data_IF_868024719194
#
_entry.id   IF_868024719194
#
_cell.length_a   1.000
_cell.length_b   1.000
_cell.length_c   1.000
_cell.angle_alpha   90.00
_cell.angle_beta   90.00
_cell.angle_gamma   90.00
#
_symmetry.space_group_name_H-M   'P 1'
#
loop_
_entity.id
_entity.type
_entity.pdbx_description
1 polymer ?
#
# COMPACT_ATOMS: atom_id res chain seq x y z
N UNK A 1 6.38 1.28 17.40
CA UNK A 1 6.84 1.61 16.17
C UNK A 1 6.26 2.72 15.83
N UNK A 2 7.23 4.10 15.29
CA UNK A 2 6.81 5.53 15.14
C UNK A 2 6.87 5.12 13.79
N UNK A 3 6.14 6.11 13.14
CA UNK A 3 5.63 6.08 11.21
C UNK A 3 7.62 6.12 10.65
N UNK A 4 8.80 6.50 11.40
CA UNK A 4 9.48 6.45 10.46
C UNK A 4 10.38 5.17 11.04
N UNK A 5 10.41 4.38 12.01
CA UNK A 5 10.55 3.27 12.65
C UNK A 5 9.86 1.92 11.70
N UNK A 6 8.99 2.31 10.93
CA UNK A 6 8.04 1.70 10.11
C UNK A 6 8.32 1.60 8.54
N UNK A 7 8.38 2.81 8.17
CA UNK A 7 8.92 2.94 6.68
C UNK A 7 10.71 2.66 6.74
N UNK A 8 11.18 2.26 7.80
CA UNK A 8 12.63 1.90 7.91
C UNK A 8 12.59 0.52 7.90
N UNK A 9 11.91 -0.50 8.70
CA UNK A 9 11.59 -1.37 8.20
C UNK A 9 11.36 -2.03 7.10
N UNK A 10 10.36 -1.35 6.82
CA UNK A 10 9.50 -1.85 5.26
C UNK A 10 10.69 -1.63 4.18
N UNK A 11 11.63 -0.49 4.56
CA UNK A 11 12.59 -0.57 3.11
C UNK A 11 13.73 -1.65 3.57
N UNK A 12 14.07 -1.93 4.60
CA UNK A 12 14.75 -3.03 4.65
C UNK A 12 14.49 -4.38 4.12
N UNK A 13 13.14 -5.15 4.56
CA UNK A 13 12.12 -5.82 3.75
C UNK A 13 12.60 -5.79 2.71
N UNK A 14 11.87 -5.04 2.22
CA UNK A 14 11.86 -4.16 0.43
C UNK A 14 13.22 -5.05 -0.02
N UNK A 15 14.05 -4.69 0.59
CA UNK A 15 15.56 -4.78 0.17
C UNK A 15 15.83 -6.36 -0.13
N UNK A 16 15.65 -7.37 1.18
CA UNK A 16 15.77 -8.33 1.69
C UNK A 16 15.23 -9.34 1.08
N UNK A 17 14.04 -8.76 0.12
CA UNK A 17 13.12 -9.30 -0.57
C UNK A 17 13.60 -9.51 -2.32
N UNK A 18 14.56 -8.44 -2.28
CA UNK A 18 15.56 -8.34 -3.84
C UNK A 18 14.61 -7.67 -4.61
N UNK A 19 13.30 -6.71 -3.98
CA UNK A 19 13.16 -5.92 -5.14
C UNK A 19 13.64 -4.83 -5.76
N UNK A 20 13.63 -4.22 -6.89
CA UNK A 20 13.95 -3.16 -7.35
C UNK A 20 13.96 -1.67 -7.16
N UNK A 21 14.94 -0.80 -6.99
CA UNK A 21 15.34 0.34 -6.41
C UNK A 21 13.67 1.26 -6.50
N UNK A 22 13.44 1.05 -7.60
CA UNK A 22 12.21 1.92 -8.27
C UNK A 22 11.19 1.16 -7.09
N UNK A 23 10.63 -0.29 -6.90
CA UNK A 23 9.57 -0.75 -6.33
C UNK A 23 10.26 -0.55 -4.59
N UNK A 24 11.00 -0.36 -4.38
CA UNK A 24 11.57 0.67 -2.83
C UNK A 24 11.13 1.84 -2.51
N UNK A 25 11.50 2.58 -3.48
CA UNK A 25 11.11 4.11 -3.11
C UNK A 25 9.46 4.36 -3.72
N UNK A 26 8.89 3.79 -4.61
CA UNK A 26 7.24 3.63 -4.62
C UNK A 26 6.58 3.22 -3.25
N UNK A 27 6.93 2.19 -3.03
CA UNK A 27 6.56 1.44 -1.33
C UNK A 27 6.62 2.29 -0.25
N UNK A 28 7.77 2.48 -0.10
CA UNK A 28 7.94 3.67 1.03
C UNK A 28 7.17 5.04 0.56
N UNK A 29 6.81 5.48 -0.56
CA UNK A 29 6.09 6.72 -0.49
C UNK A 29 4.87 6.52 -0.08
N UNK A 30 4.27 5.42 -0.57
CA UNK A 30 2.62 4.96 -0.57
C UNK A 30 2.29 4.47 0.54
N UNK A 31 3.39 4.13 1.54
CA UNK A 31 3.41 3.48 2.96
C UNK A 31 3.30 5.04 3.70
N UNK A 32 4.10 5.63 3.37
CA UNK A 32 4.50 7.31 4.07
C UNK A 32 3.57 8.08 4.12
N UNK A 33 2.90 8.20 2.49
CA UNK A 33 1.22 9.07 2.28
C UNK A 33 0.14 8.14 2.89
N UNK A 34 0.09 6.81 3.74
CA UNK A 34 -0.90 6.13 4.38
C UNK A 34 -0.91 6.63 6.05
N UNK A 35 0.43 6.21 6.37
CA UNK A 35 0.44 6.99 7.93
C UNK A 35 0.28 8.29 7.89
N UNK A 36 0.51 9.26 6.95
CA UNK A 36 0.15 10.54 6.97
C UNK A 36 -1.35 11.13 6.93
N UNK A 37 -2.27 10.31 5.82
CA UNK A 37 -3.31 10.39 6.12
C UNK A 37 -4.42 9.88 7.12
N UNK A 38 -3.58 8.96 7.68
CA UNK A 38 -4.43 9.24 9.23
C UNK A 38 -3.62 9.46 10.81
N UNK A 39 -2.43 10.27 9.97
CA UNK A 39 -1.57 10.75 11.44
C UNK A 39 -1.20 10.02 12.27
N UNK A 40 -1.19 8.44 12.28
CA UNK A 40 -1.14 7.48 13.08
C UNK A 40 0.25 6.85 12.22
N UNK A 41 1.01 5.48 13.18
CA UNK A 41 2.07 4.58 12.56
C UNK A 41 1.10 3.34 12.34
N UNK A 42 1.45 3.07 10.64
CA UNK A 42 0.47 1.72 10.37
C UNK A 42 0.60 1.07 11.28
N UNK A 43 0.97 0.47 12.57
CA UNK A 43 1.15 -0.10 13.52
C UNK A 43 0.23 -0.41 14.27
N UNK A 44 -0.83 1.30 14.72
CA UNK A 44 -2.29 1.20 15.05
C UNK A 44 -3.16 1.55 14.11
N UNK A 45 -2.91 1.09 13.17
CA UNK A 45 -4.15 1.02 11.88
C UNK A 45 -4.32 -0.52 11.08
N UNK A 46 -5.89 -0.82 11.29
CA UNK A 46 -6.36 -2.28 10.96
C UNK A 46 -6.64 -2.74 9.22
N UNK A 47 -7.00 -3.05 9.28
CA UNK A 47 -7.89 -3.63 7.70
C UNK A 47 -8.95 -2.48 7.30
N UNK A 48 -9.36 -2.23 8.50
CA UNK A 48 -10.44 -1.26 7.79
C UNK A 48 -10.03 -0.12 7.80
N UNK A 49 -9.46 0.61 8.22
CA UNK A 49 -8.20 1.33 7.78
C UNK A 49 -7.84 1.25 6.05
N UNK A 50 -7.10 0.33 5.94
CA UNK A 50 -6.46 -0.23 4.78
C UNK A 50 -7.70 0.14 3.46
N UNK A 51 -9.29 -0.54 3.92
CA UNK A 51 -9.79 -0.76 2.80
C UNK A 51 -10.44 1.01 2.45
N UNK A 52 -11.06 1.80 4.12
CA UNK A 52 -11.04 3.23 3.34
C UNK A 52 -10.10 3.89 3.23
N UNK A 53 -8.91 3.87 3.25
CA UNK A 53 -8.07 4.86 2.63
C UNK A 53 -8.16 3.88 1.14
N UNK A 54 -7.83 2.75 0.42
CA UNK A 54 -8.25 2.40 -0.72
C UNK A 54 -9.49 3.26 -1.70
N UNK A 55 -10.65 2.86 -0.60
CA UNK A 55 -11.68 3.78 -1.34
C UNK A 55 -11.46 5.26 -1.37
N UNK A 56 -11.00 6.34 -0.31
CA UNK A 56 -10.30 7.10 -0.56
C UNK A 56 -9.63 7.70 -1.87
N UNK A 57 -8.85 7.27 -2.09
CA UNK A 57 -7.69 7.31 -3.64
C UNK A 57 -8.35 7.15 -4.79
N UNK A 58 -9.67 6.39 -4.51
CA UNK A 58 -10.62 6.23 -5.81
C UNK A 58 -11.53 7.16 -5.46
N UNK A 59 -12.30 7.71 -4.93
CA UNK A 59 -13.13 8.22 -4.60
C UNK A 59 -13.10 9.87 -4.46
N UNK A 60 -12.00 10.13 -3.75
CA UNK A 60 -11.68 11.70 -3.31
C UNK A 60 -10.60 11.84 -4.42
N UNK A 61 -9.46 10.94 -4.24
CA UNK A 61 -8.27 11.47 -5.58
C UNK A 61 -8.09 11.21 -6.66
N UNK A 62 -9.24 9.80 -6.74
CA UNK A 62 -9.58 10.38 -8.16
C UNK A 62 -8.20 9.34 -8.82
N UNK A 63 -7.67 8.50 -8.12
CA UNK A 63 -6.68 7.87 -8.96
C UNK A 63 -6.69 6.79 -10.04
N UNK A 64 -6.01 6.34 -10.80
CA UNK A 64 -5.87 5.52 -11.85
C UNK A 64 -6.17 4.33 -10.99
N UNK A 65 -6.98 2.95 -11.22
CA UNK A 65 -6.77 1.87 -10.95
C UNK A 65 -5.28 1.00 -10.22
N UNK A 66 -4.48 1.46 -11.69
CA UNK A 66 -2.98 0.97 -11.59
C UNK A 66 -2.39 1.60 -10.51
N UNK A 67 -2.48 2.99 -9.78
CA UNK A 67 -1.59 3.74 -8.81
C UNK A 67 -2.36 3.45 -7.73
N UNK A 68 -3.52 2.73 -7.42
CA UNK A 68 -4.39 2.21 -6.37
C UNK A 68 -3.95 1.34 -5.76
N UNK A 69 -3.59 0.22 -7.15
CA UNK A 69 -2.87 -1.07 -7.05
C UNK A 69 -1.57 -0.77 -6.42
N UNK A 70 -0.74 0.00 -6.39
CA UNK A 70 0.51 -0.01 -6.31
C UNK A 70 0.56 0.32 -4.61
N UNK A 71 -0.77 1.52 -4.45
CA UNK A 71 -0.94 1.49 -2.83
C UNK A 71 -1.16 -0.21 -2.16
N UNK A 72 -2.10 -0.36 -2.69
CA UNK A 72 -2.61 -1.60 -2.17
C UNK A 72 -1.05 -2.97 -1.75
N UNK A 73 -0.36 -3.10 -3.13
CA UNK A 73 0.33 -3.81 -2.73
C UNK A 73 1.44 -3.46 -2.06
N UNK A 74 1.58 -2.50 -1.63
CA UNK A 74 2.84 -1.94 -0.54
C UNK A 74 2.25 -1.89 1.02
N UNK A 75 0.69 -1.83 0.97
CA UNK A 75 -0.07 -1.98 1.78
C UNK A 75 -0.12 -3.34 2.45
N UNK A 76 -0.28 -4.19 1.51
CA UNK A 76 -0.56 -5.60 1.81
C UNK A 76 1.05 -6.34 2.12
N UNK A 77 1.72 -5.74 1.13
CA UNK A 77 3.53 -6.10 2.01
C UNK A 77 4.07 -5.90 3.32
N UNK A 78 3.58 -4.60 3.37
CA UNK A 78 3.88 -3.78 4.98
C UNK A 78 3.37 -4.71 5.93
N UNK A 79 2.15 -5.04 5.93
CA UNK A 79 1.15 -5.83 6.80
C UNK A 79 1.20 -6.81 6.64
N UNK A 80 1.70 -8.03 5.90
CA UNK A 80 1.92 -9.10 5.56
C UNK A 80 3.31 -9.86 6.14
N UNK A 81 4.58 -8.87 5.56
CA UNK A 81 5.59 -9.21 5.05
C UNK A 81 6.45 -8.60 6.88
N UNK A 82 6.54 -7.19 6.89
CA UNK A 82 7.36 -5.89 7.70
C UNK A 82 6.83 -6.29 8.91
N UNK A 83 5.34 -6.19 9.19
CA UNK A 83 4.72 -6.08 10.43
C UNK A 83 4.05 -8.12 11.19
N UNK A 84 4.07 -8.66 9.48
CA UNK A 84 3.84 -9.61 10.56
C UNK A 84 1.99 -10.14 10.47
N UNK A 85 1.31 -9.06 9.96
CA UNK A 85 0.07 -9.50 10.56
C UNK A 85 -0.98 -9.82 9.37
N UNK A 86 -1.64 -10.69 10.05
CA UNK A 86 -2.46 -11.76 8.98
C UNK A 86 -4.20 -10.80 8.76
N UNK A 87 -3.85 -10.37 7.27
CA UNK A 87 -5.08 -9.53 6.66
C UNK A 87 -5.56 -10.85 5.90
N UNK A 88 -7.23 -10.55 6.09
CA UNK A 88 -7.83 -10.88 5.00
C UNK A 88 -7.93 -10.32 3.58
N UNK A 89 -7.19 -11.09 2.67
CA UNK A 89 -7.01 -10.32 1.44
C UNK A 89 -7.91 -10.41 0.38
N UNK A 90 -9.16 -10.68 0.67
CA UNK A 90 -10.17 -10.77 0.16
C UNK A 90 -11.08 -9.74 0.11
N UNK A 91 -10.89 -9.53 1.74
CA UNK A 91 -11.44 -8.01 1.90
C UNK A 91 -10.74 -6.48 1.13
N UNK A 92 -9.60 -6.83 0.92
CA UNK A 92 -8.30 -5.96 0.71
C UNK A 92 -7.99 -6.09 -1.00
N UNK A 93 -9.64 -6.27 -1.93
CA UNK A 93 -9.20 -6.68 -3.20
C UNK A 93 -8.54 -5.42 -4.20
N UNK A 94 -7.72 -6.26 -5.40
CA UNK A 94 -6.84 -5.45 -5.81
C UNK A 94 -8.04 -4.64 -7.06
N UNK A 95 -8.24 -3.56 -7.65
CA UNK A 95 -8.68 -2.80 -8.53
C UNK A 95 -8.77 -3.37 -9.77
N UNK A 96 -9.73 -3.96 -10.53
CA UNK A 96 -9.48 -4.15 -11.93
C UNK A 96 -9.28 -3.01 -12.71
N UNK A 97 -8.10 -3.28 -13.30
CA UNK A 97 -7.56 -2.31 -14.44
C UNK A 97 -8.83 -2.41 -15.43
N UNK A 98 -9.65 -1.40 -16.32
CA UNK A 98 -10.11 -1.86 -17.59
C UNK A 98 -9.17 -1.58 -18.01
N UNK A 99 -8.87 -2.74 -19.31
CA UNK A 99 -7.85 -3.05 -20.24
C UNK A 99 -8.72 -2.03 -21.62
N UNK A 100 -8.42 -1.09 -21.90
CA UNK A 100 -8.84 -0.53 -23.35
C UNK A 100 -8.29 -1.59 -24.28
N UNK A 101 -9.20 -1.94 -24.80
CA UNK A 101 -8.54 -2.70 -26.26
C UNK A 101 -8.39 -1.45 -27.34
N UNK A 102 -7.06 -1.97 -28.60
CA UNK A 102 -6.61 -1.27 -29.13
C UNK A 102 -7.78 -0.68 -30.03
N UNK A 103 -8.55 0.57 -30.82
CA UNK A 103 -9.02 0.50 -31.77
C UNK A 103 -8.30 -0.40 -32.62
N UNK A 104 -8.76 -1.39 -33.74
CA UNK A 104 -8.47 -2.05 -35.16
C UNK A 104 -8.39 -1.21 -36.05
#
# INVERSE_FOLDING_TARGET
MTKEEVLSKLMFDVELKGLSKNTKDEYYSRVKSYQNHYNKPATELGEEDIREFLRYLTTEKKLASASVNTYNSALRFLYGVTLNIKLNLRQIPRHRKQRKFPDI
#
